data_IF_149126467179
#
_entry.id   IF_149126467179
#
_cell.length_a   1.000
_cell.length_b   1.000
_cell.length_c   1.000
_cell.angle_alpha   90.00
_cell.angle_beta   90.00
_cell.angle_gamma   90.00
#
_symmetry.space_group_name_H-M   'P 1'
#
loop_
_entity.id
_entity.type
_entity.pdbx_description
1 polymer ?
#
# COMPACT_ATOMS: atom_id res chain seq x y z
N UNK A 1 51.46 -9.27 -22.28
CA UNK A 1 49.84 -9.18 -22.46
C UNK A 1 49.65 -9.33 -21.33
N UNK A 2 48.93 -8.23 -20.54
CA UNK A 2 47.99 -7.95 -18.85
C UNK A 2 46.74 -9.09 -18.93
N UNK A 3 45.92 -9.23 -18.11
CA UNK A 3 44.88 -10.18 -17.77
C UNK A 3 43.77 -9.67 -18.39
N UNK A 4 43.41 -8.08 -18.13
CA UNK A 4 42.74 -7.52 -18.37
C UNK A 4 42.79 -7.15 -20.17
N UNK A 5 43.94 -6.66 -20.79
CA UNK A 5 43.94 -6.75 -22.11
C UNK A 5 43.61 -8.04 -22.97
N UNK A 6 43.98 -9.14 -22.80
CA UNK A 6 43.63 -10.15 -22.98
C UNK A 6 41.76 -10.64 -23.28
N UNK A 7 41.49 -10.21 -22.05
CA UNK A 7 39.77 -10.13 -21.99
C UNK A 7 38.94 -8.80 -22.90
N UNK A 8 39.83 -7.74 -22.84
CA UNK A 8 39.29 -6.51 -23.55
C UNK A 8 39.14 -6.72 -24.97
N UNK A 9 40.45 -7.26 -26.00
CA UNK A 9 40.54 -8.07 -27.14
C UNK A 9 39.40 -9.17 -27.48
N UNK A 10 39.44 -9.75 -26.67
CA UNK A 10 38.63 -10.95 -26.98
C UNK A 10 36.92 -10.23 -26.98
N UNK A 11 36.81 -9.20 -26.05
CA UNK A 11 35.58 -8.94 -25.97
C UNK A 11 35.22 -7.60 -27.44
N UNK A 12 36.19 -7.11 -27.31
CA UNK A 12 36.37 -6.28 -28.92
C UNK A 12 35.43 -6.92 -30.35
N UNK A 13 36.37 -8.62 -30.48
CA UNK A 13 36.19 -9.50 -31.64
C UNK A 13 34.72 -9.34 -31.33
N UNK A 14 33.82 -9.72 -30.05
CA UNK A 14 32.66 -10.10 -29.65
C UNK A 14 31.64 -9.05 -29.81
N UNK A 15 31.69 -7.95 -29.67
CA UNK A 15 30.94 -6.72 -30.56
C UNK A 15 31.22 -6.69 -31.83
N UNK A 16 32.28 -6.64 -32.72
CA UNK A 16 32.91 -6.77 -34.20
C UNK A 16 31.48 -8.00 -34.67
N UNK A 17 31.84 -8.41 -33.76
CA UNK A 17 31.03 -10.37 -34.34
C UNK A 17 29.50 -9.86 -34.16
N UNK A 18 28.99 -8.92 -34.18
CA UNK A 18 27.36 -8.92 -33.30
C UNK A 18 26.91 -9.55 -32.40
N UNK A 19 27.77 -9.61 -31.02
CA UNK A 19 27.83 -10.38 -30.14
C UNK A 19 27.22 -11.29 -30.31
N UNK A 20 28.32 -12.43 -31.37
CA UNK A 20 27.97 -14.04 -31.53
C UNK A 20 28.98 -14.68 -31.15
N UNK A 21 28.96 -15.75 -30.22
CA UNK A 21 29.89 -16.58 -29.95
C UNK A 21 30.63 -17.02 -31.06
N UNK A 22 29.72 -18.16 -32.06
CA UNK A 22 30.14 -18.76 -32.76
C UNK A 22 31.17 -18.25 -33.42
N UNK A 23 30.79 -16.78 -34.10
CA UNK A 23 31.44 -16.19 -35.07
C UNK A 23 32.29 -15.27 -34.17
N UNK A 24 32.64 -15.36 -33.52
CA UNK A 24 33.97 -14.26 -32.88
C UNK A 24 34.98 -15.51 -32.66
N UNK A 25 34.50 -17.03 -32.51
CA UNK A 25 35.32 -17.80 -32.15
C UNK A 25 35.99 -18.42 -34.15
N UNK A 26 36.09 -17.26 -34.53
CA UNK A 26 36.39 -17.97 -36.15
C UNK A 26 37.72 -16.68 -36.19
N UNK A 27 37.41 -15.91 -35.30
CA UNK A 27 38.78 -14.90 -35.30
C UNK A 27 39.55 -14.40 -33.79
N UNK A 28 39.61 -16.11 -32.92
CA UNK A 28 40.21 -16.03 -31.79
C UNK A 28 40.70 -17.53 -31.85
N UNK A 29 41.65 -17.58 -30.97
CA UNK A 29 42.30 -19.30 -30.45
C UNK A 29 41.82 -19.25 -29.39
N UNK A 30 40.76 -18.47 -28.61
CA UNK A 30 40.09 -19.28 -27.58
C UNK A 30 39.32 -20.28 -27.57
N UNK A 31 39.37 -21.26 -26.44
CA UNK A 31 38.37 -22.13 -26.03
C UNK A 31 36.98 -21.30 -26.07
N UNK A 32 35.67 -21.98 -26.21
CA UNK A 32 34.44 -21.13 -26.05
C UNK A 32 34.00 -20.90 -24.77
N UNK A 33 34.47 -21.81 -23.91
CA UNK A 33 34.50 -21.58 -22.30
C UNK A 33 35.57 -19.71 -22.25
N UNK A 34 36.32 -20.19 -22.78
CA UNK A 34 37.50 -19.16 -21.76
C UNK A 34 36.74 -17.73 -22.64
N UNK A 35 35.90 -17.88 -24.10
CA UNK A 35 35.59 -16.82 -24.01
C UNK A 35 34.61 -16.29 -23.89
N UNK A 36 33.71 -17.24 -23.25
CA UNK A 36 32.24 -17.07 -22.78
C UNK A 36 32.35 -16.38 -21.50
N UNK A 37 33.56 -17.13 -20.77
CA UNK A 37 34.30 -16.56 -18.85
C UNK A 37 34.05 -14.93 -19.27
N UNK A 38 35.39 -14.77 -20.10
CA UNK A 38 36.04 -13.05 -20.63
C UNK A 38 34.79 -12.32 -20.92
N UNK A 39 33.55 -12.75 -21.79
CA UNK A 39 32.22 -11.92 -21.84
C UNK A 39 31.89 -11.58 -20.88
N UNK A 40 31.72 -12.65 -20.08
CA UNK A 40 30.90 -12.43 -18.16
C UNK A 40 31.33 -11.53 -18.00
N UNK A 41 33.40 -11.60 -17.55
CA UNK A 41 33.22 -10.95 -16.43
C UNK A 41 33.25 -9.16 -17.32
N UNK A 42 33.21 -8.66 -18.62
CA UNK A 42 32.83 -7.90 -18.86
C UNK A 42 31.58 -7.29 -18.69
N UNK A 43 30.80 -8.28 -18.93
CA UNK A 43 29.27 -7.73 -18.40
C UNK A 43 29.30 -7.63 -17.21
N UNK A 44 29.76 -8.56 -16.26
CA UNK A 44 28.78 -8.72 -15.05
C UNK A 44 29.81 -8.36 -13.59
N UNK A 45 31.16 -8.04 -13.88
CA UNK A 45 31.87 -7.63 -13.41
C UNK A 45 32.04 -6.01 -13.01
N UNK A 46 31.71 -5.51 -11.68
CA UNK A 46 31.86 -4.21 -11.43
C UNK A 46 33.68 -3.65 -11.93
N UNK A 47 33.23 -2.67 -13.05
CA UNK A 47 34.20 -1.44 -13.91
C UNK A 47 35.65 -1.81 -12.90
N UNK A 48 35.32 -1.59 -11.47
CA UNK A 48 36.43 -0.79 -10.63
C UNK A 48 36.81 -1.79 -9.89
N UNK A 49 36.51 -3.49 -10.15
CA UNK A 49 37.36 -4.84 -9.78
C UNK A 49 38.22 -5.58 -11.00
N UNK A 50 38.32 -4.62 -12.43
CA UNK A 50 38.78 -5.19 -13.46
C UNK A 50 40.28 -5.11 -13.04
N UNK A 51 40.55 -3.20 -12.63
CA UNK A 51 42.36 -3.59 -12.45
C UNK A 51 42.80 -4.63 -11.40
N UNK A 52 41.92 -4.75 -10.20
CA UNK A 52 42.36 -6.22 -9.74
C UNK A 52 43.30 -7.37 -10.55
N UNK A 53 42.61 -7.63 -11.59
CA UNK A 53 43.11 -8.77 -12.51
C UNK A 53 44.00 -8.76 -12.74
N UNK A 54 44.96 -7.90 -12.51
CA UNK A 54 46.14 -7.77 -13.09
C UNK A 54 47.37 -7.46 -11.93
N UNK A 55 47.04 -7.09 -10.92
CA UNK A 55 47.49 -7.07 -9.79
C UNK A 55 48.28 -8.01 -9.41
N UNK A 56 49.40 -8.14 -8.57
CA UNK A 56 50.11 -9.39 -7.80
C UNK A 56 49.99 -9.80 -6.52
N UNK A 57 50.11 -10.31 -6.08
CA UNK A 57 50.14 -11.18 -4.42
C UNK A 57 48.84 -11.32 -3.93
N UNK A 58 48.60 -10.88 -2.88
CA UNK A 58 47.60 -10.79 -2.10
C UNK A 58 45.85 -10.20 -2.69
N UNK A 59 46.35 -9.15 -3.18
CA UNK A 59 45.40 -7.95 -3.67
C UNK A 59 44.91 -8.50 -5.06
N UNK A 60 45.65 -9.63 -5.78
CA UNK A 60 45.14 -10.18 -7.20
C UNK A 60 43.75 -10.93 -7.12
N UNK A 61 42.88 -10.52 -8.07
CA UNK A 61 41.30 -10.96 -8.48
C UNK A 61 42.07 -12.62 -9.48
N UNK A 62 41.56 -13.50 -8.83
CA UNK A 62 41.70 -14.63 -10.35
C UNK A 62 41.05 -14.22 -11.13
N UNK A 63 40.89 -14.94 -12.00
CA UNK A 63 39.86 -15.25 -12.73
C UNK A 63 38.59 -16.11 -12.59
N UNK A 64 39.48 -16.89 -11.73
CA UNK A 64 38.27 -18.02 -11.08
C UNK A 64 37.13 -17.48 -9.92
N UNK A 65 37.73 -16.57 -9.01
CA UNK A 65 37.50 -15.78 -8.26
C UNK A 65 36.27 -14.89 -8.71
N UNK A 66 36.83 -14.00 -9.85
CA UNK A 66 35.97 -12.78 -10.87
C UNK A 66 34.54 -13.24 -11.34
N UNK A 67 34.98 -14.56 -12.24
CA UNK A 67 33.61 -15.57 -11.91
C UNK A 67 32.73 -15.79 -11.24
N UNK A 68 33.20 -16.32 -9.81
CA UNK A 68 32.74 -16.45 -8.66
C UNK A 68 31.84 -15.58 -7.92
N UNK A 69 32.32 -13.94 -8.03
CA UNK A 69 31.25 -12.85 -7.76
C UNK A 69 30.25 -12.68 -8.84
N UNK A 70 30.85 -12.70 -10.03
CA UNK A 70 29.49 -12.64 -11.35
C UNK A 70 28.69 -13.67 -10.93
N UNK A 71 28.64 -14.95 -10.30
CA UNK A 71 27.88 -15.75 -10.06
C UNK A 71 27.40 -15.39 -9.39
N UNK A 72 27.33 -14.84 -7.78
CA UNK A 72 26.64 -15.03 -6.23
C UNK A 72 26.33 -13.39 -5.95
N UNK A 73 27.19 -12.40 -6.80
CA UNK A 73 26.71 -10.95 -6.47
C UNK A 73 26.76 -10.57 -7.56
N UNK A 74 25.39 -10.14 -8.00
CA UNK A 74 24.29 -9.84 -9.42
C UNK A 74 24.54 -8.38 -9.48
N UNK A 75 24.19 -7.73 -8.36
CA UNK A 75 24.32 -6.06 -8.37
C UNK A 75 25.60 -5.53 -8.12
N UNK A 76 26.70 -5.08 -9.42
CA UNK A 76 28.38 -4.26 -9.25
C UNK A 76 28.06 -3.44 -8.29
N UNK A 77 27.03 -2.85 -8.24
CA UNK A 77 27.52 -1.58 -6.88
C UNK A 77 27.82 -2.45 -5.41
N UNK A 78 27.38 -3.66 -5.43
CA UNK A 78 27.11 -4.65 -4.26
C UNK A 78 28.62 -5.08 -4.50
N UNK A 79 29.15 -5.56 -5.58
CA UNK A 79 30.33 -6.17 -5.86
C UNK A 79 31.37 -5.99 -5.25
N UNK A 80 31.84 -4.54 -5.87
CA UNK A 80 32.80 -3.25 -5.22
C UNK A 80 32.66 -3.45 -3.56
N UNK A 81 31.23 -3.50 -2.85
CA UNK A 81 31.40 -3.26 -1.22
C UNK A 81 31.81 -4.91 -0.81
N UNK A 82 31.26 -6.01 -1.28
CA UNK A 82 31.82 -7.08 -0.69
C UNK A 82 33.30 -7.36 -1.22
N UNK A 83 34.02 -6.71 -2.19
CA UNK A 83 34.96 -7.32 -2.65
C UNK A 83 36.00 -7.02 -1.65
N UNK A 84 36.24 -5.34 -1.19
CA UNK A 84 36.93 -5.12 -0.32
C UNK A 84 37.35 -6.45 1.07
N UNK A 85 35.95 -6.71 1.74
CA UNK A 85 36.32 -8.08 2.62
C UNK A 85 36.82 -9.21 2.05
N UNK A 86 35.92 -9.65 0.96
CA UNK A 86 36.61 -10.93 0.24
C UNK A 86 37.76 -10.74 -0.52
N UNK A 87 38.36 -10.14 -0.57
CA UNK A 87 40.28 -9.85 -0.97
C UNK A 87 41.01 -10.01 0.00
N UNK A 88 40.86 -9.18 1.33
CA UNK A 88 41.61 -9.02 2.73
C UNK A 88 41.26 -10.46 3.27
N UNK A 89 40.33 -11.18 3.02
CA UNK A 89 39.90 -12.60 3.31
C UNK A 89 40.91 -13.30 3.17
N UNK A 90 41.19 -14.80 4.12
CA UNK A 90 41.95 -15.72 3.82
C UNK A 90 41.44 -16.09 2.64
N UNK A 91 42.23 -17.20 1.38
CA UNK A 91 41.83 -17.84 0.32
C UNK A 91 40.59 -18.92 0.71
N UNK A 92 40.69 -19.31 1.79
CA UNK A 92 40.03 -20.50 2.11
C UNK A 92 38.45 -20.24 2.96
N UNK A 93 38.09 -18.92 3.13
CA UNK A 93 37.66 -18.16 3.86
C UNK A 93 36.76 -16.98 2.72
N UNK A 94 37.50 -16.68 1.70
CA UNK A 94 36.78 -15.93 0.31
C UNK A 94 35.04 -16.41 0.39
N UNK A 95 34.88 -17.73 0.24
CA UNK A 95 33.63 -17.92 -0.28
C UNK A 95 32.63 -17.99 0.94
N UNK A 96 32.79 -17.96 1.89
CA UNK A 96 32.16 -17.95 3.18
C UNK A 96 31.68 -16.51 3.89
N UNK A 97 33.01 -15.51 3.65
CA UNK A 97 32.64 -14.08 3.13
C UNK A 97 31.71 -13.30 2.62
N UNK A 98 31.59 -14.01 1.33
CA UNK A 98 30.61 -13.51 0.14
C UNK A 98 28.88 -13.95 0.91
N UNK A 99 29.21 -15.06 1.55
CA UNK A 99 27.76 -15.54 2.02
C UNK A 99 27.28 -14.60 2.97
N UNK A 100 28.30 -14.22 3.90
CA UNK A 100 28.20 -13.64 5.18
C UNK A 100 27.51 -12.18 4.90
N UNK A 101 27.91 -11.75 3.74
CA UNK A 101 27.84 -10.47 3.19
C UNK A 101 26.73 -10.44 2.42
N UNK A 102 26.45 -11.14 1.87
CA UNK A 102 24.89 -11.42 1.26
C UNK A 102 23.69 -12.23 1.71
N UNK A 103 24.23 -12.01 3.06
CA UNK A 103 22.69 -12.44 4.12
C UNK A 103 21.72 -11.10 4.34
N UNK A 104 20.77 -11.59 3.88
CA UNK A 104 19.89 -10.16 3.93
C UNK A 104 18.77 -9.83 5.64
N UNK A 105 19.56 -8.57 5.54
CA UNK A 105 18.83 -8.15 6.64
C UNK A 105 17.52 -8.28 7.68
N UNK A 106 16.32 -8.48 6.67
CA UNK A 106 14.95 -9.01 6.73
C UNK A 106 14.65 -10.23 6.82
N UNK A 107 15.26 -10.97 6.01
CA UNK A 107 14.56 -12.41 5.73
C UNK A 107 15.52 -13.58 6.44
N UNK A 108 16.66 -12.79 6.83
CA UNK A 108 18.04 -13.53 7.07
C UNK A 108 18.60 -14.57 6.01
N UNK A 109 17.79 -14.86 5.37
CA UNK A 109 18.51 -15.97 4.25
C UNK A 109 19.71 -15.10 3.06
N UNK A 110 20.51 -16.11 2.78
CA UNK A 110 21.75 -15.84 1.49
C UNK A 110 20.74 -15.96 0.44
N UNK A 111 21.21 -14.59 -0.19
CA UNK A 111 20.54 -13.89 -1.79
C UNK A 111 21.70 -14.12 -2.38
N UNK A 112 21.71 -13.67 -3.89
CA UNK A 112 22.37 -13.58 -4.60
C UNK A 112 22.16 -11.78 -5.46
N UNK A 113 20.54 -11.09 -5.10
CA UNK A 113 19.77 -10.09 -5.80
C UNK A 113 19.75 -9.22 -4.69
N UNK A 114 20.62 -8.09 -4.31
CA UNK A 114 20.37 -6.84 -4.04
C UNK A 114 20.38 -5.85 -4.28
N UNK A 115 19.47 -5.08 -4.32
CA UNK A 115 19.32 -3.73 -4.39
C UNK A 115 20.02 -2.63 -3.37
N UNK A 116 20.13 -1.58 -3.61
CA UNK A 116 20.19 -0.40 -2.34
C UNK A 116 18.64 0.06 -2.59
N UNK A 117 18.92 0.67 -1.22
CA UNK A 117 17.56 1.80 -0.59
C UNK A 117 18.20 3.24 -1.63
N UNK A 118 17.59 3.86 -2.45
CA UNK A 118 17.98 5.04 -2.53
C UNK A 118 18.12 6.11 -1.36
N UNK A 119 17.22 6.30 -0.11
CA UNK A 119 17.46 6.87 0.73
C UNK A 119 18.22 7.05 2.03
N UNK A 120 18.78 5.41 2.25
CA UNK A 120 19.98 5.79 3.12
C UNK A 120 20.67 4.71 2.55
N UNK A 121 21.02 4.13 1.59
CA UNK A 121 21.53 3.41 1.02
C UNK A 121 22.30 2.13 1.45
N UNK A 122 21.33 1.38 2.02
CA UNK A 122 21.19 0.23 2.94
C UNK A 122 20.51 -0.72 1.48
N UNK A 123 21.34 -1.60 1.91
CA UNK A 123 21.38 -3.08 0.82
C UNK A 123 20.19 -3.85 1.34
N UNK A 124 19.25 -4.03 0.36
CA UNK A 124 18.11 -5.15 0.76
C UNK A 124 17.93 -5.94 -0.24
N UNK A 125 17.76 -7.44 0.05
CA UNK A 125 17.63 -8.47 -0.86
C UNK A 125 16.32 -8.25 -2.01
N UNK A 126 16.25 -8.72 -2.98
CA UNK A 126 15.19 -8.31 -4.37
C UNK A 126 13.73 -8.45 -3.57
N UNK A 127 13.87 -9.80 -2.89
CA UNK A 127 12.59 -10.42 -2.31
C UNK A 127 12.07 -9.80 -1.39
N UNK A 128 12.88 -9.25 -0.74
CA UNK A 128 12.52 -8.59 0.67
C UNK A 128 12.05 -6.58 0.11
N UNK A 129 12.75 -6.25 -0.33
CA UNK A 129 12.27 -4.93 -1.27
C UNK A 129 10.86 -5.26 -1.86
N UNK A 130 11.14 -6.05 -2.37
CA UNK A 130 9.01 -6.32 -3.14
C UNK A 130 8.55 -6.83 -2.43
N UNK A 131 8.15 -7.52 -1.81
CA UNK A 131 7.38 -7.84 -0.53
C UNK A 131 7.30 -6.43 0.00
N UNK A 132 7.70 -5.84 0.51
CA UNK A 132 7.69 -4.27 1.04
C UNK A 132 6.60 -3.74 0.31
N UNK A 133 6.93 -3.37 -0.76
CA UNK A 133 6.09 -3.02 -1.72
C UNK A 133 4.68 -3.86 -2.25
N UNK A 134 4.69 -5.35 -1.84
CA UNK A 134 3.39 -5.85 -1.89
C UNK A 134 3.03 -5.97 -0.94
N UNK A 135 3.33 -5.65 0.32
CA UNK A 135 2.43 -5.91 1.60
C UNK A 135 1.75 -4.26 1.75
N UNK A 136 2.33 -3.72 1.98
CA UNK A 136 1.77 -2.13 1.46
C UNK A 136 0.86 -1.65 0.39
N UNK A 137 0.57 -2.03 -0.84
CA UNK A 137 0.14 -1.95 -2.06
C UNK A 137 -0.87 -2.58 -2.06
N UNK A 138 -0.75 -4.23 -1.13
CA UNK A 138 -2.01 -4.71 -1.04
C UNK A 138 -3.05 -4.95 0.04
N UNK A 139 -2.08 -3.88 1.33
CA UNK A 139 -2.91 -3.93 2.69
C UNK A 139 -4.39 -3.26 2.67
N UNK A 140 -5.32 -3.41 3.04
CA UNK A 140 -6.67 -3.26 3.21
C UNK A 140 -6.49 -1.25 3.46
N UNK A 141 -5.39 -0.71 4.04
CA UNK A 141 -5.53 0.60 4.09
C UNK A 141 -4.12 0.51 3.58
N UNK A 142 -4.46 1.95 2.31
CA UNK A 142 -2.84 1.90 1.81
C UNK A 142 -2.27 3.12 2.68
N UNK A 143 -1.13 3.18 1.76
CA UNK A 143 0.21 3.54 2.88
C UNK A 143 0.89 3.67 2.28
N UNK A 144 1.75 5.14 2.38
CA UNK A 144 3.34 5.00 1.70
C UNK A 144 3.72 3.65 1.24
N UNK A 145 4.79 3.54 0.61
CA UNK A 145 5.72 2.60 0.54
C UNK A 145 6.91 2.74 0.86
N UNK A 146 7.00 2.64 2.13
CA UNK A 146 8.32 3.36 2.92
C UNK A 146 9.54 2.29 3.20
N UNK A 147 10.52 2.82 3.43
CA UNK A 147 11.70 1.85 3.41
C UNK A 147 11.89 1.53 4.94
N UNK A 148 12.29 -0.03 4.67
CA UNK A 148 11.96 -0.25 6.21
C UNK A 148 12.89 -0.14 7.08
N UNK A 149 14.60 0.36 6.59
CA UNK A 149 15.16 1.00 7.18
C UNK A 149 14.79 2.44 8.03
N UNK A 150 15.15 3.18 7.07
CA UNK A 150 14.48 4.28 7.65
C UNK A 150 12.93 5.09 7.79
N UNK A 151 12.02 4.56 7.19
CA UNK A 151 10.93 4.69 7.18
C UNK A 151 10.65 6.44 6.17
N UNK A 152 11.74 6.47 5.51
CA UNK A 152 11.13 7.47 4.56
C UNK A 152 10.22 6.62 3.67
N UNK A 153 9.24 7.36 3.08
CA UNK A 153 8.61 7.06 1.42
C UNK A 153 9.81 6.84 0.46
N UNK A 154 9.43 6.12 -0.50
CA UNK A 154 10.47 5.64 -1.81
C UNK A 154 9.83 6.89 -2.65
N UNK A 155 10.50 7.58 -3.31
CA UNK A 155 10.02 8.61 -4.53
C UNK A 155 9.03 7.96 -5.47
N UNK A 156 8.56 8.12 -6.31
CA UNK A 156 7.53 7.92 -7.30
C UNK A 156 8.14 7.38 -8.61
N UNK A 157 9.47 8.13 -8.40
CA UNK A 157 10.40 8.51 -9.99
C UNK A 157 10.92 6.52 -9.53
N UNK A 158 11.17 6.30 -8.30
CA UNK A 158 12.05 5.30 -8.22
C UNK A 158 11.10 3.53 -7.79
N UNK A 159 10.25 4.27 -7.65
CA UNK A 159 8.48 2.86 -7.50
C UNK A 159 8.40 3.14 -8.92
N UNK A 160 8.39 3.63 -9.55
CA UNK A 160 8.04 3.43 -11.08
C UNK A 160 8.92 2.51 -11.76
N UNK A 161 11.04 3.09 -11.45
CA UNK A 161 11.82 2.45 -12.07
C UNK A 161 11.57 0.91 -11.74
N UNK A 162 11.57 0.85 -10.13
CA UNK A 162 11.91 -1.12 -9.72
C UNK A 162 10.50 -1.77 -10.02
N UNK A 163 9.32 -1.33 -10.15
CA UNK A 163 8.11 -2.16 -10.56
C UNK A 163 7.66 -2.17 -12.30
N UNK A 164 8.42 -1.17 -13.21
CA UNK A 164 7.51 -1.15 -14.46
C UNK A 164 9.33 -0.73 -15.08
N UNK A 165 9.78 0.24 -14.75
CA UNK A 165 10.64 0.15 -16.24
C UNK A 165 12.14 -0.69 -16.36
N UNK A 166 12.67 -1.00 -14.87
CA UNK A 166 13.69 -2.12 -15.27
C UNK A 166 13.42 -3.50 -15.57
N UNK A 167 12.05 -3.25 -16.52
CA UNK A 167 11.46 -4.74 -17.00
C UNK A 167 10.87 -4.47 -18.82
N UNK A 168 11.38 -3.11 -18.98
CA UNK A 168 10.99 -2.25 -20.62
C UNK A 168 12.15 -3.04 -21.74
N UNK A 169 13.36 -3.29 -21.24
CA UNK A 169 14.78 -3.04 -22.05
C UNK A 169 14.59 -4.58 -22.48
N UNK A 170 14.00 -5.53 -22.70
CA UNK A 170 13.60 -6.56 -23.60
C UNK A 170 14.66 -6.89 -24.95
N UNK A 171 16.02 -7.36 -24.66
CA UNK A 171 16.38 -7.95 -26.16
C UNK A 171 16.65 -6.93 -27.14
N UNK A 172 15.82 -6.03 -27.76
CA UNK A 172 15.98 -5.55 -29.02
C UNK A 172 16.32 -4.47 -28.96
N UNK A 173 16.78 -3.83 -28.20
CA UNK A 173 17.65 -2.39 -28.29
C UNK A 173 19.13 -2.38 -27.59
N UNK A 174 19.69 -3.28 -27.95
CA UNK A 174 20.95 -3.05 -27.62
C UNK A 174 21.96 -1.77 -27.40
N UNK A 175 21.37 -1.17 -28.87
CA UNK A 175 22.26 0.29 -29.53
C UNK A 175 21.90 0.98 -28.77
N UNK A 176 20.84 1.44 -27.66
CA UNK A 176 21.22 2.84 -26.63
C UNK A 176 21.78 2.65 -25.40
N UNK A 177 23.09 1.69 -25.33
CA UNK A 177 24.22 2.44 -24.27
C UNK A 177 23.59 2.28 -22.72
N UNK A 178 22.71 1.99 -22.27
CA UNK A 178 21.93 1.72 -21.38
C UNK A 178 23.27 1.17 -20.26
N UNK A 179 23.64 2.32 -19.39
CA UNK A 179 24.96 2.00 -18.42
C UNK A 179 24.57 0.42 -17.53
N UNK A 180 23.28 0.01 -17.31
CA UNK A 180 22.92 -1.49 -16.64
C UNK A 180 22.64 -2.39 -17.33
N UNK A 181 24.30 -3.04 -18.30
CA UNK A 181 23.97 -4.60 -18.69
C UNK A 181 23.96 -5.69 -17.74
N UNK A 182 24.36 -5.29 -16.71
CA UNK A 182 24.19 -6.42 -15.86
C UNK A 182 22.54 -6.59 -15.68
N UNK A 183 21.48 -6.10 -15.12
CA UNK A 183 19.94 -6.02 -15.41
C UNK A 183 19.56 -6.81 -16.56
N UNK A 184 20.22 -6.68 -17.68
CA UNK A 184 19.94 -7.27 -18.86
C UNK A 184 20.18 -9.39 -19.18
N UNK A 185 20.50 -9.47 -18.30
CA UNK A 185 21.11 -11.10 -18.49
C UNK A 185 20.21 -11.97 -18.00
N UNK A 186 20.02 -13.14 -18.92
CA UNK A 186 18.82 -14.11 -18.25
C UNK A 186 19.07 -14.39 -16.72
N UNK A 187 20.24 -14.20 -16.52
CA UNK A 187 20.66 -14.72 -14.72
C UNK A 187 19.67 -13.60 -14.20
N UNK A 188 19.85 -12.45 -14.07
CA UNK A 188 19.59 -11.12 -13.21
C UNK A 188 17.49 -11.38 -13.53
N UNK A 189 16.66 -11.58 -14.43
CA UNK A 189 15.41 -12.19 -14.42
C UNK A 189 15.09 -13.60 -14.25
N UNK A 190 16.27 -14.14 -13.91
CA UNK A 190 15.71 -16.02 -13.19
C UNK A 190 15.93 -15.94 -11.89
N UNK A 191 16.45 -14.70 -11.34
CA UNK A 191 16.73 -14.46 -9.95
C UNK A 191 15.42 -13.75 -9.09
N UNK A 192 14.90 -13.45 -10.38
CA UNK A 192 13.37 -12.63 -9.43
C UNK A 192 11.99 -13.63 -8.86
N UNK A 193 11.70 -13.39 -7.70
CA UNK A 193 11.11 -14.22 -7.02
C UNK A 193 9.77 -14.02 -7.40
N UNK A 194 9.13 -13.03 -8.44
CA UNK A 194 7.47 -12.66 -8.95
C UNK A 194 7.91 -12.72 -10.57
N UNK A 195 7.21 -12.98 -11.16
CA UNK A 195 6.66 -12.44 -12.26
C UNK A 195 6.59 -11.06 -12.94
N UNK A 196 7.33 -10.84 -14.04
CA UNK A 196 7.25 -9.63 -14.17
C UNK A 196 6.13 -8.39 -14.33
N UNK A 197 5.07 -9.19 -14.55
CA UNK A 197 3.39 -8.64 -14.91
C UNK A 197 3.14 -8.46 -13.63
N UNK A 198 3.68 -9.46 -12.80
CA UNK A 198 3.43 -9.12 -10.96
C UNK A 198 3.52 -7.68 -10.51
N UNK A 199 4.82 -6.97 -10.94
CA UNK A 199 5.36 -5.75 -10.31
C UNK A 199 4.58 -5.12 -11.30
N UNK A 200 4.13 -4.66 -12.19
CA UNK A 200 3.48 -3.78 -12.85
C UNK A 200 2.03 -4.03 -12.67
N UNK A 201 1.17 -4.93 -12.49
CA UNK A 201 0.20 -4.90 -11.48
C UNK A 201 0.40 -4.19 -10.30
N UNK A 202 1.07 -4.11 -9.46
CA UNK A 202 1.72 -3.68 -8.24
C UNK A 202 1.41 -2.36 -8.32
N UNK A 203 1.95 -1.80 -9.58
CA UNK A 203 2.93 -0.02 -9.73
C UNK A 203 1.45 0.53 -10.37
N UNK A 204 0.56 -0.69 -10.80
CA UNK A 204 -0.64 0.47 -11.54
C UNK A 204 -1.65 0.24 -10.35
N UNK A 205 -1.73 -0.28 -9.50
CA UNK A 205 -3.03 -0.58 -8.51
C UNK A 205 -2.33 1.08 -7.64
N UNK A 206 -1.41 0.78 -7.17
CA UNK A 206 -0.51 2.15 -6.73
C UNK A 206 -0.22 3.55 -7.22
N UNK A 207 -0.19 3.53 -8.40
CA UNK A 207 -0.23 5.16 -8.93
C UNK A 207 -2.53 5.26 -9.09
N UNK A 208 -2.53 4.11 -9.47
CA UNK A 208 -4.15 4.19 -9.60
C UNK A 208 -4.84 4.88 -8.43
N UNK A 209 -4.61 4.14 -6.73
CA UNK A 209 -4.83 5.06 -5.76
C UNK A 209 -4.31 6.23 -5.54
N UNK A 210 -2.69 6.85 -5.71
CA UNK A 210 -2.34 7.57 -5.28
C UNK A 210 -3.34 8.72 -6.48
N UNK A 211 -3.41 8.88 -7.70
CA UNK A 211 -3.99 9.52 -8.66
C UNK A 211 -5.46 9.62 -8.16
N UNK A 212 -6.36 8.60 -7.67
CA UNK A 212 -7.90 9.12 -7.35
C UNK A 212 -7.58 9.67 -5.70
N UNK A 213 -6.46 9.75 -4.98
CA UNK A 213 -6.64 10.22 -3.93
C UNK A 213 -5.96 11.71 -3.99
N UNK A 214 -5.58 11.89 -4.90
CA UNK A 214 -4.90 13.21 -5.46
C UNK A 214 -6.19 14.07 -5.57
N UNK A 215 -7.18 13.43 -6.76
CA UNK A 215 -8.46 14.33 -7.13
C UNK A 215 -9.29 14.41 -5.74
N UNK A 216 -9.76 13.63 -5.00
CA UNK A 216 -10.60 13.43 -3.99
C UNK A 216 -10.21 14.34 -2.85
N UNK A 217 -8.77 14.90 -2.14
CA UNK A 217 -8.12 15.66 -1.71
C UNK A 217 -7.52 16.77 -2.15
N UNK A 218 -7.75 17.27 -3.84
CA UNK A 218 -7.29 18.42 -4.20
C UNK A 218 -6.15 18.69 -3.72
N UNK A 219 -4.90 17.70 -3.80
CA UNK A 219 -3.45 17.57 -3.35
C UNK A 219 -3.03 16.60 -4.47
N UNK A 220 -1.66 17.07 -5.41
CA UNK A 220 -1.01 16.56 -5.76
C UNK A 220 0.42 16.62 -5.39
N UNK A 221 0.95 15.21 -5.55
CA UNK A 221 2.35 14.94 -4.27
C UNK A 221 3.22 15.36 -5.66
N UNK A 222 4.88 15.18 -5.38
CA UNK A 222 5.49 15.48 -6.38
C UNK A 222 6.47 13.89 -6.46
N UNK A 223 6.73 13.82 -7.64
CA UNK A 223 7.53 12.73 -8.05
C UNK A 223 8.91 12.26 -7.15
N UNK A 224 9.47 12.85 -6.82
CA UNK A 224 10.85 13.04 -5.94
C UNK A 224 10.95 12.99 -4.86
N UNK A 225 9.87 13.59 -4.71
CA UNK A 225 9.71 13.68 -2.67
C UNK A 225 8.10 14.18 -2.32
N UNK A 226 7.77 13.05 -2.22
CA UNK A 226 5.91 12.72 -2.25
C UNK A 226 5.66 12.87 -0.13
N UNK A 227 4.93 14.03 -0.49
CA UNK A 227 4.42 13.95 0.93
C UNK A 227 2.86 13.53 1.32
N UNK A 228 3.11 11.54 1.13
CA UNK A 228 1.92 11.38 1.53
C UNK A 228 1.43 11.70 3.26
N UNK A 229 2.46 12.48 3.98
CA UNK A 229 1.18 12.83 4.89
C UNK A 229 0.12 13.69 4.87
N UNK A 230 0.28 14.33 3.54
CA UNK A 230 -0.32 15.62 3.71
C UNK A 230 -1.82 15.04 2.72
N UNK A 231 -0.97 14.31 1.88
CA UNK A 231 -1.72 13.90 0.77
C UNK A 231 -2.92 12.99 1.55
N UNK A 232 -2.57 11.59 2.28
CA UNK A 232 -3.17 11.16 3.26
C UNK A 232 -4.01 12.11 4.67
N UNK A 233 -3.95 12.77 5.05
CA UNK A 233 -4.37 13.28 6.77
C UNK A 233 -4.40 12.81 7.77
N UNK A 234 -4.75 12.80 8.81
CA UNK A 234 -4.91 12.04 10.24
C UNK A 234 -6.25 11.63 10.35
N UNK A 235 -7.26 12.35 9.63
CA UNK A 235 -8.67 12.18 10.25
C UNK A 235 -9.37 10.87 9.46
N UNK A 236 -8.73 10.47 8.18
CA UNK A 236 -9.26 9.25 7.42
C UNK A 236 -8.23 8.19 6.72
N UNK A 237 -8.33 6.61 6.88
CA UNK A 237 -8.14 5.88 6.30
C UNK A 237 -8.48 5.61 4.54
N UNK A 238 -7.67 5.34 4.03
CA UNK A 238 -8.10 5.34 2.65
C UNK A 238 -7.73 3.68 2.56
N UNK A 239 -8.36 2.87 1.35
CA UNK A 239 -8.60 1.69 0.93
C UNK A 239 -9.14 1.53 -0.54
N UNK A 240 -8.39 0.84 -1.32
CA UNK A 240 -8.75 0.84 -2.76
C UNK A 240 -10.31 -0.54 -2.45
N UNK A 241 -11.32 -0.17 -3.18
CA UNK A 241 -12.79 -0.59 -3.52
C UNK A 241 -12.45 -2.56 -2.88
N UNK A 242 -12.81 -3.49 -2.21
CA UNK A 242 -12.92 -4.54 -2.16
C UNK A 242 -13.13 -5.36 -3.16
N UNK A 243 -14.36 -4.70 -4.27
CA UNK A 243 -15.27 -5.66 -5.01
C UNK A 243 -14.85 -5.35 -6.38
N UNK A 244 -14.40 -3.89 -6.41
CA UNK A 244 -13.94 -3.90 -7.62
C UNK A 244 -12.53 -3.28 -8.05
N UNK A 245 -11.82 -3.41 -7.12
CA UNK A 245 -10.32 -3.61 -7.40
C UNK A 245 -9.83 -4.94 -8.32
N UNK A 246 -9.24 -5.10 -9.60
CA UNK A 246 -8.86 -6.21 -9.66
C UNK A 246 -7.96 -6.77 -8.98
N UNK A 247 -8.16 -8.35 -9.16
CA UNK A 247 -7.39 -9.21 -7.85
C UNK A 247 -6.25 -9.75 -9.21
N UNK A 248 -5.34 -10.08 -8.42
CA UNK A 248 -4.04 -10.33 -8.79
C UNK A 248 -2.77 -11.16 -8.43
N UNK A 249 -2.70 -12.65 -8.32
CA UNK A 249 -1.59 -13.04 -7.86
C UNK A 249 -0.42 -13.03 -8.53
N UNK A 250 0.76 -13.74 -8.00
CA UNK A 250 1.87 -13.53 -8.40
C UNK A 250 2.33 -14.05 -9.29
N UNK A 251 1.30 -14.84 -10.50
CA UNK A 251 1.20 -15.61 -11.61
C UNK A 251 0.35 -14.85 -12.41
N UNK A 252 -0.66 -13.81 -12.14
CA UNK A 252 -1.40 -13.57 -13.14
C UNK A 252 -0.88 -12.41 -14.17
N UNK A 253 -1.68 -12.74 -15.13
CA UNK A 253 -1.09 -12.17 -16.27
C UNK A 253 -0.84 -10.46 -16.24
N UNK A 254 -0.44 -9.51 -16.80
CA UNK A 254 -1.10 -8.18 -17.02
C UNK A 254 -2.62 -7.59 -17.36
N UNK A 255 -2.78 -6.81 -16.06
CA UNK A 255 -4.29 -6.50 -16.22
C UNK A 255 -4.13 -5.38 -17.16
N UNK A 256 -5.22 -5.23 -18.03
CA UNK A 256 -5.60 -3.89 -18.72
C UNK A 256 -5.83 -2.83 -18.24
N UNK A 257 -4.96 -1.99 -18.37
CA UNK A 257 -4.95 -0.61 -18.04
C UNK A 257 -6.31 0.08 -17.89
N UNK A 258 -7.48 -0.24 -18.79
CA UNK A 258 -8.75 0.13 -18.57
C UNK A 258 -9.47 -0.65 -17.49
N UNK A 259 -8.94 -1.86 -17.09
CA UNK A 259 -9.41 -2.50 -15.84
C UNK A 259 -8.94 -1.61 -14.34
N UNK A 260 -8.10 -1.06 -14.65
CA UNK A 260 -7.56 -0.05 -13.53
C UNK A 260 -8.29 1.22 -13.44
N UNK A 261 -8.89 1.57 -14.51
CA UNK A 261 -9.55 2.96 -14.40
C UNK A 261 -11.34 2.68 -13.74
N UNK A 262 -11.25 1.77 -13.72
CA UNK A 262 -12.66 1.24 -12.33
C UNK A 262 -12.28 1.42 -10.94
N UNK A 263 -11.10 0.91 -10.77
CA UNK A 263 -10.50 1.39 -9.04
C UNK A 263 -11.05 2.37 -8.51
N UNK A 264 -11.54 2.41 -7.89
CA UNK A 264 -12.51 3.03 -6.19
C UNK A 264 -11.64 3.03 -4.99
N UNK A 265 -11.54 4.17 -4.77
CA UNK A 265 -10.94 4.32 -3.03
C UNK A 265 -11.72 4.82 -2.20
N UNK A 266 -12.14 3.96 -1.67
CA UNK A 266 -13.32 4.84 -0.20
C UNK A 266 -12.10 5.38 0.55
N UNK A 267 -13.12 5.48 1.69
CA UNK A 267 -12.41 6.73 2.63
C UNK A 267 -13.18 5.95 4.32
N UNK A 268 -12.45 5.72 4.84
CA UNK A 268 -13.27 5.44 6.47
C UNK A 268 -12.33 6.47 7.46
N UNK A 269 -13.37 7.44 8.22
CA UNK A 269 -12.88 8.37 9.54
C UNK A 269 -12.15 7.70 10.25
N UNK A 270 -10.85 7.90 11.02
CA UNK A 270 -9.75 7.09 11.74
C UNK A 270 -10.78 6.59 12.96
N UNK A 271 -11.50 7.56 13.34
CA UNK A 271 -12.49 6.96 14.60
C UNK A 271 -13.85 6.16 14.41
N UNK A 272 -13.85 5.19 13.36
CA UNK A 272 -14.70 4.75 12.60
C UNK A 272 -13.84 2.97 13.11
N UNK A 273 -12.63 3.30 13.14
CA UNK A 273 -11.88 2.03 12.77
C UNK A 273 -11.20 1.05 14.22
N UNK A 274 -11.65 2.24 15.12
CA UNK A 274 -10.86 1.46 16.74
C UNK A 274 -11.91 0.44 17.08
N UNK A 275 -11.08 -0.67 17.23
CA UNK A 275 -12.04 -1.60 18.08
C UNK A 275 -12.35 -1.57 19.43
N UNK A 276 -12.42 -2.74 20.50
CA UNK A 276 -12.46 -2.77 21.56
C UNK A 276 -10.76 -3.07 22.56
N UNK A 277 -10.80 -2.40 23.40
CA UNK A 277 -9.20 -2.21 23.76
C UNK A 277 -8.55 -1.37 23.25
N UNK A 278 -8.94 -0.82 22.34
CA UNK A 278 -8.26 0.68 21.87
C UNK A 278 -7.50 0.14 20.59
N UNK A 279 -7.61 -1.53 19.77
CA UNK A 279 -7.16 -2.28 18.62
C UNK A 279 -8.00 -1.82 17.64
N UNK A 280 -6.86 -1.38 16.49
CA UNK A 280 -7.74 -0.91 15.26
C UNK A 280 -8.01 -1.97 13.90
N UNK A 281 -9.47 -2.20 13.66
CA UNK A 281 -9.76 -3.48 13.23
C UNK A 281 -10.40 -3.07 12.25
N UNK A 282 -10.33 -3.30 10.79
CA UNK A 282 -10.65 -2.71 10.07
C UNK A 282 -11.12 -3.65 8.59
N UNK A 283 -12.14 -4.31 8.21
CA UNK A 283 -12.66 -5.41 7.44
C UNK A 283 -12.68 -5.06 5.70
N UNK A 284 -12.31 -5.84 4.88
CA UNK A 284 -12.43 -5.33 3.47
C UNK A 284 -13.67 -4.90 3.29
N UNK A 285 -15.03 -4.97 3.83
CA UNK A 285 -16.31 -4.64 3.55
C UNK A 285 -16.80 -3.16 3.83
N UNK A 286 -15.75 -2.40 5.03
CA UNK A 286 -15.56 -1.14 4.59
C UNK A 286 -14.67 -0.51 3.58
N UNK A 287 -14.21 -1.02 3.19
CA UNK A 287 -13.86 -0.39 1.73
C UNK A 287 -14.96 -1.03 0.94
N UNK A 288 -16.10 -0.75 0.50
CA UNK A 288 -16.74 -0.87 -0.74
C UNK A 288 -17.27 0.32 -0.89
N UNK A 289 -17.42 0.43 -2.25
CA UNK A 289 -17.82 1.89 -2.52
C UNK A 289 -19.49 1.64 -3.03
N UNK A 290 -19.94 2.77 -3.29
CA UNK A 290 -21.08 2.99 -3.56
C UNK A 290 -21.30 2.11 -4.39
N UNK A 291 -20.97 2.54 -5.67
CA UNK A 291 -21.11 1.69 -6.92
C UNK A 291 -21.62 0.28 -6.39
N UNK A 292 -20.38 -0.69 -5.66
CA UNK A 292 -20.79 -1.92 -5.47
C UNK A 292 -21.34 -2.41 -4.25
N UNK A 293 -21.92 -1.48 -3.61
CA UNK A 293 -23.00 -1.79 -2.29
C UNK A 293 -24.50 -1.20 -3.50
N UNK A 294 -24.48 -0.86 -4.24
CA UNK A 294 -25.70 -0.51 -5.04
C UNK A 294 -26.04 -1.55 -5.99
N UNK A 295 -25.13 -2.69 -6.21
CA UNK A 295 -25.59 -3.91 -6.66
C UNK A 295 -25.94 -5.03 -6.16
N UNK A 296 -25.36 -5.11 -4.89
CA UNK A 296 -25.75 -6.39 -3.49
C UNK A 296 -27.11 -5.90 -2.91
N UNK A 297 -27.01 -4.68 -2.93
CA UNK A 297 -28.90 -3.60 -2.60
C UNK A 297 -29.23 -3.50 -3.26
N UNK A 298 -30.83 -4.28 -3.46
CA UNK A 298 -32.10 -4.17 -3.98
C UNK A 298 -32.08 -2.74 -4.41
N UNK A 299 -32.33 -1.53 -5.37
CA UNK A 299 -33.53 -0.52 -5.07
C UNK A 299 -34.55 -0.13 -4.52
N UNK A 300 -34.98 -1.64 -4.18
CA UNK A 300 -36.27 -2.02 -3.85
C UNK A 300 -36.43 -2.01 -2.45
N UNK A 301 -34.91 -2.02 -1.74
CA UNK A 301 -34.42 -2.36 -0.36
C UNK A 301 -33.87 -2.06 0.82
N UNK A 302 -33.76 -0.44 -0.66
CA UNK A 302 -32.89 0.75 -0.10
C UNK A 302 -32.99 1.16 1.21
N UNK A 303 -31.67 0.76 1.60
CA UNK A 303 -31.21 0.96 3.54
C UNK A 303 -30.85 2.89 3.28
N UNK A 304 -32.13 3.23 3.40
CA UNK A 304 -32.39 4.50 3.40
C UNK A 304 -33.42 4.39 4.61
N UNK A 305 -32.55 5.20 5.56
CA UNK A 305 -33.38 5.62 6.89
C UNK A 305 -33.70 6.73 7.23
N UNK A 306 -34.99 7.03 7.61
CA UNK A 306 -35.17 9.07 7.18
C UNK A 306 -34.69 9.11 9.26
N UNK A 307 -33.89 10.24 8.96
CA UNK A 307 -33.50 10.83 10.53
C UNK A 307 -34.66 10.87 11.21
N UNK A 308 -34.54 10.29 12.53
CA UNK A 308 -35.65 10.50 13.55
C UNK A 308 -36.00 11.49 13.83
N UNK A 309 -35.55 12.67 14.00
CA UNK A 309 -35.58 14.33 14.28
C UNK A 309 -35.87 14.56 12.49
N UNK A 310 -34.83 15.21 11.86
CA UNK A 310 -35.52 16.11 10.69
C UNK A 310 -36.20 15.48 9.86
N UNK A 311 -36.31 14.46 9.60
CA UNK A 311 -36.91 13.67 8.66
C UNK A 311 -36.85 13.56 7.06
N UNK A 312 -35.20 13.77 6.85
CA UNK A 312 -34.57 13.83 5.89
C UNK A 312 -33.72 12.08 5.40
N UNK A 313 -34.52 11.87 4.31
CA UNK A 313 -33.69 10.49 3.96
C UNK A 313 -32.44 10.40 3.87
N UNK A 314 -31.88 9.74 4.77
CA UNK A 314 -30.37 9.51 4.83
C UNK A 314 -29.99 8.15 4.38
N UNK A 315 -28.44 8.03 3.69
CA UNK A 315 -28.28 6.69 3.18
C UNK A 315 -27.23 6.41 4.14
N UNK A 316 -26.87 4.83 4.28
CA UNK A 316 -26.09 4.63 5.33
C UNK A 316 -24.79 4.84 5.17
N UNK A 317 -23.79 5.51 6.09
CA UNK A 317 -22.55 6.35 5.88
C UNK A 317 -21.75 4.84 5.94
N UNK A 318 -20.13 4.75 4.96
CA UNK A 318 -19.85 3.67 5.20
C UNK A 318 -18.75 2.53 6.84
N UNK A 319 -19.20 2.21 7.23
CA UNK A 319 -18.76 1.43 8.35
C UNK A 319 -19.40 1.91 9.37
N UNK A 320 -19.96 2.67 9.59
CA UNK A 320 -20.87 3.53 10.80
C UNK A 320 -22.19 3.26 10.94
N UNK A 321 -22.45 2.97 12.10
CA UNK A 321 -23.74 2.72 12.56
C UNK A 321 -24.22 4.52 13.34
N UNK A 322 -23.77 5.75 13.41
CA UNK A 322 -23.47 6.61 13.54
C UNK A 322 -24.01 7.45 12.35
N UNK A 323 -24.91 8.31 12.56
CA UNK A 323 -25.62 9.59 11.75
C UNK A 323 -25.27 10.87 12.22
N UNK A 324 -24.87 11.52 11.60
CA UNK A 324 -25.20 13.04 11.37
C UNK A 324 -25.86 13.17 10.84
N UNK A 325 -27.18 13.83 10.93
CA UNK A 325 -28.10 15.36 10.33
C UNK A 325 -28.01 16.71 11.28
N UNK A 326 -27.41 17.71 11.00
CA UNK A 326 -27.39 18.35 11.35
C UNK A 326 -26.29 18.01 12.83
N UNK A 327 -27.28 19.36 13.95
CA UNK A 327 -26.47 18.96 15.02
C UNK A 327 -27.45 17.80 15.94
N UNK A 328 -27.69 16.91 15.13
CA UNK A 328 -28.58 15.45 15.41
C UNK A 328 -27.47 14.32 15.53
N UNK A 329 -27.81 13.44 16.31
CA UNK A 329 -27.13 12.29 16.20
C UNK A 329 -27.95 10.83 16.43
N UNK A 330 -27.76 9.98 15.75
CA UNK A 330 -29.01 8.72 15.68
C UNK A 330 -28.26 7.71 15.19
N UNK A 331 -28.74 6.37 15.32
CA UNK A 331 -28.19 5.07 15.31
C UNK A 331 -28.93 4.22 14.17
N UNK A 332 -28.02 4.02 13.06
CA UNK A 332 -28.23 3.96 11.79
C UNK A 332 -29.55 1.86 11.85
N UNK A 333 -28.79 1.17 13.18
CA UNK A 333 -29.54 -0.30 13.44
C UNK A 333 -30.92 0.41 13.94
N UNK A 334 -30.82 0.82 15.00
CA UNK A 334 -31.91 1.16 15.75
C UNK A 334 -33.20 2.18 15.21
N UNK A 335 -32.42 2.86 14.51
CA UNK A 335 -33.16 4.22 14.39
C UNK A 335 -33.23 5.13 15.37
N UNK A 336 -33.15 5.17 16.32
CA UNK A 336 -32.98 6.42 17.60
C UNK A 336 -32.01 7.07 17.59
N UNK A 337 -32.87 8.60 17.81
CA UNK A 337 -32.20 9.47 18.46
C UNK A 337 -31.17 9.06 19.40
N UNK A 338 -29.70 9.32 19.69
CA UNK A 338 -28.57 9.69 20.53
C UNK A 338 -28.46 10.47 21.35
N UNK A 339 -27.78 10.43 22.68
CA UNK A 339 -27.95 11.60 23.35
C UNK A 339 -26.35 12.08 23.00
N UNK A 340 -25.86 13.02 23.30
CA UNK A 340 -24.47 13.70 23.26
C UNK A 340 -24.01 13.60 24.66
N UNK A 341 -23.96 12.00 25.16
CA UNK A 341 -22.98 11.31 26.58
C UNK A 341 -22.62 9.86 26.41
N UNK A 342 -22.25 9.43 27.46
CA UNK A 342 -21.60 8.31 27.67
C UNK A 342 -22.65 7.32 26.88
N UNK A 343 -23.98 7.29 27.57
CA UNK A 343 -24.76 6.53 27.00
C UNK A 343 -24.82 6.24 26.01
N UNK A 344 -25.60 6.99 25.06
CA UNK A 344 -25.39 7.65 23.33
C UNK A 344 -24.77 6.55 22.86
N UNK A 345 -22.83 6.97 23.28
CA UNK A 345 -21.85 6.68 22.73
C UNK A 345 -21.59 5.68 23.19
N UNK A 346 -21.71 4.77 24.64
CA UNK A 346 -20.61 3.69 24.26
C UNK A 346 -22.04 2.50 24.56
N UNK A 347 -22.81 2.64 25.30
CA UNK A 347 -23.83 1.47 26.10
C UNK A 347 -25.22 1.28 24.63
N UNK A 348 -25.12 1.91 24.16
CA UNK A 348 -26.27 2.52 22.55
C UNK A 348 -25.04 1.49 21.36
N UNK A 349 -24.18 1.69 21.52
CA UNK A 349 -23.42 1.36 20.07
C UNK A 349 -23.00 -0.59 20.36
N UNK A 350 -22.42 -0.62 21.72
CA UNK A 350 -22.13 -1.96 21.86
C UNK A 350 -22.88 -3.34 21.16
N UNK A 351 -22.82 -3.28 20.73
CA UNK A 351 -23.18 -4.89 19.57
C UNK A 351 -21.91 -6.03 19.76
N UNK A 352 -20.63 -5.95 20.14
CA UNK A 352 -20.17 -6.66 20.23
C UNK A 352 -18.77 -6.16 20.17
N UNK A 353 -17.53 -7.08 20.67
CA UNK A 353 -16.30 -6.47 20.01
C UNK A 353 -16.04 -5.51 18.71
N UNK A 354 -15.59 -4.99 18.85
CA UNK A 354 -15.53 -3.79 17.58
C UNK A 354 -16.38 -2.52 17.12
N UNK A 355 -17.22 -2.59 18.11
CA UNK A 355 -18.09 -1.69 17.28
C UNK A 355 -18.58 -0.02 18.44
N UNK A 356 -17.57 0.32 19.00
CA UNK A 356 -17.69 1.57 19.82
C UNK A 356 -17.21 2.72 18.99
N UNK A 357 -17.61 3.67 18.30
CA UNK A 357 -17.82 4.93 17.95
C UNK A 357 -16.72 6.08 18.38
N UNK A 358 -15.40 6.09 18.66
CA UNK A 358 -14.93 7.33 19.57
C UNK A 358 -14.51 8.09 18.49
N UNK A 359 -15.16 9.39 18.98
CA UNK A 359 -14.57 11.00 17.88
C UNK A 359 -13.96 11.36 18.84
N UNK A 360 -12.57 12.33 18.26
CA UNK A 360 -11.67 13.24 19.53
C UNK A 360 -11.90 14.49 19.28
N UNK A 361 -13.09 14.92 18.75
CA UNK A 361 -13.86 15.90 18.72
C UNK A 361 -14.82 16.39 20.37
N UNK A 362 -14.89 15.19 21.16
CA UNK A 362 -15.27 15.46 22.74
C UNK A 362 -14.21 15.29 23.43
N UNK A 363 -12.95 16.05 23.48
CA UNK A 363 -12.28 16.25 24.55
C UNK A 363 -11.85 17.34 24.70
N UNK A 364 -12.31 18.30 25.46
CA UNK A 364 -12.08 19.62 26.19
C UNK A 364 -12.62 21.10 25.19
N UNK A 365 -13.36 21.61 26.52
CA UNK A 365 -14.08 22.54 26.05
C UNK A 365 -12.91 23.69 26.45
N UNK A 366 -13.02 24.60 25.21
CA UNK A 366 -11.39 25.52 25.42
C UNK A 366 -12.31 26.84 25.53
N UNK A 367 -12.31 27.61 26.51
CA UNK A 367 -12.76 28.81 27.91
C UNK A 367 -14.23 28.13 28.27
N UNK A 368 -14.21 27.38 29.62
CA UNK A 368 -15.41 27.93 30.53
C UNK A 368 -14.48 26.91 31.65
N UNK A 369 -15.03 27.70 32.60
CA UNK A 369 -15.47 27.72 33.83
C UNK A 369 -16.48 27.10 34.46
N UNK A 370 -17.51 26.98 33.95
CA UNK A 370 -18.80 26.80 34.15
C UNK A 370 -19.28 25.39 33.88
N UNK A 371 -20.58 24.85 35.02
CA UNK A 371 -20.97 23.85 35.05
C UNK A 371 -21.39 22.93 34.22
N UNK A 372 -21.00 21.23 33.92
CA UNK A 372 -21.88 20.34 33.23
C UNK A 372 -23.03 20.60 32.66
N UNK A 373 -23.70 20.79 32.11
CA UNK A 373 -24.80 20.85 31.88
C UNK A 373 -25.66 19.74 30.50
N UNK A 374 -26.32 18.90 31.45
CA UNK A 374 -28.01 18.24 30.63
C UNK A 374 -28.78 18.83 30.82
N UNK A 375 -29.51 19.94 29.90
CA UNK A 375 -30.78 20.13 29.85
C UNK A 375 -32.31 19.81 29.18
N UNK A 376 -32.94 18.96 29.43
CA UNK A 376 -34.43 19.03 28.40
C UNK A 376 -34.85 20.40 28.10
N UNK A 377 -35.50 20.17 26.95
CA UNK A 377 -35.79 21.50 26.23
C UNK A 377 -35.05 22.48 24.72
N UNK A 378 -34.38 22.03 24.49
CA UNK A 378 -33.31 22.84 23.46
C UNK A 378 -33.34 22.13 21.67
N UNK A 379 -34.28 22.16 21.33
CA UNK A 379 -34.82 22.29 19.39
C UNK A 379 -34.89 23.49 19.87
N UNK A 380 -34.01 24.58 19.24
CA UNK A 380 -34.61 26.33 18.96
C UNK A 380 -34.35 26.07 17.63
N UNK A 381 -34.35 25.30 16.51
CA UNK A 381 -34.61 25.11 15.41
C UNK A 381 -36.73 25.71 14.69
N UNK A 382 -36.17 26.57 13.98
CA UNK A 382 -37.93 27.63 13.70
C UNK A 382 -38.65 26.21 13.76
N UNK A 383 -37.97 25.12 13.01
CA UNK A 383 -39.66 23.99 12.81
C UNK A 383 -39.49 22.89 13.92
N UNK A 384 -38.50 23.19 15.05
CA UNK A 384 -38.49 22.68 16.33
C UNK A 384 -39.65 23.43 17.57
N UNK A 385 -39.37 24.74 17.65
CA UNK A 385 -40.09 25.65 18.42
C UNK A 385 -41.61 25.24 19.00
N UNK A 386 -42.29 24.97 18.41
CA UNK A 386 -43.60 24.76 18.11
C UNK A 386 -44.01 23.28 19.01
N UNK A 387 -43.32 22.30 18.53
CA UNK A 387 -43.76 21.19 18.85
C UNK A 387 -43.24 20.11 20.03
N UNK A 388 -42.64 20.69 20.97
CA UNK A 388 -41.66 20.09 22.16
C UNK A 388 -41.01 19.10 21.97
N UNK A 389 -39.83 19.01 21.25
CA UNK A 389 -39.50 17.94 20.88
C UNK A 389 -39.99 16.48 20.13
N UNK A 390 -40.92 16.41 20.00
CA UNK A 390 -41.76 14.95 19.80
C UNK A 390 -41.32 14.26 18.28
N UNK A 391 -40.74 12.82 18.48
CA UNK A 391 -40.43 12.17 17.24
C UNK A 391 -41.24 12.50 16.01
N UNK A 392 -40.28 11.83 15.04
CA UNK A 392 -40.95 11.46 13.67
C UNK A 392 -41.50 10.04 13.73
N UNK A 393 -43.22 10.10 13.18
CA UNK A 393 -43.55 8.68 13.35
C UNK A 393 -42.52 7.81 12.54
N UNK A 394 -42.55 6.46 13.18
CA UNK A 394 -41.61 5.46 12.34
C UNK A 394 -42.08 5.11 10.92
N UNK A 395 -42.92 5.15 10.35
CA UNK A 395 -43.43 4.89 8.92
C UNK A 395 -42.49 5.86 7.77
N UNK A 396 -41.62 5.47 7.23
CA UNK A 396 -40.72 5.73 6.38
C UNK A 396 -41.10 7.01 5.53
N UNK A 397 -42.96 7.15 4.97
CA UNK A 397 -43.63 7.69 4.00
C UNK A 397 -43.88 8.80 4.77
N UNK A 398 -44.58 8.51 6.61
CA UNK A 398 -45.21 9.46 7.12
C UNK A 398 -44.53 10.74 8.13
N UNK A 399 -45.05 12.04 7.34
CA UNK A 399 -44.00 13.06 8.03
C UNK A 399 -44.44 13.54 9.53
N UNK A 400 -45.95 12.54 9.55
CA UNK A 400 -46.72 13.33 10.97
C UNK A 400 -45.81 13.20 12.45
N UNK A 401 -45.82 13.75 13.58
CA UNK A 401 -44.87 13.65 14.45
C UNK A 401 -45.84 12.54 15.34
N UNK A 402 -45.09 11.96 16.46
CA UNK A 402 -45.89 11.01 17.04
C UNK A 402 -46.54 11.71 18.97
N UNK A 403 -47.53 11.74 19.23
CA UNK A 403 -48.15 12.65 20.15
C UNK A 403 -47.72 12.05 21.73
N UNK A 404 -46.80 13.06 22.66
CA UNK A 404 -46.35 13.13 23.60
C UNK A 404 -47.21 12.04 24.68
N UNK A 405 -48.91 12.41 24.32
CA UNK A 405 -50.02 12.39 25.03
C UNK A 405 -50.48 10.62 25.83
N UNK A 406 -49.75 9.94 24.99
CA UNK A 406 -50.21 8.22 25.55
C UNK A 406 -49.11 7.54 25.98
N UNK A 407 -48.36 7.90 26.78
CA UNK A 407 -47.61 7.23 28.07
C UNK A 407 -47.99 5.89 28.60
N UNK A 408 -48.20 4.94 28.22
CA UNK A 408 -48.38 3.46 28.56
C UNK A 408 -47.06 2.61 29.15
N UNK A 409 -47.06 2.76 30.13
CA UNK A 409 -46.12 1.98 30.89
C UNK A 409 -45.80 0.20 30.34
N UNK A 410 -44.64 0.16 29.98
CA UNK A 410 -44.71 -1.07 29.00
C UNK A 410 -44.57 -1.82 30.49
N UNK A 411 -44.29 -3.10 30.63
CA UNK A 411 -43.86 -4.34 31.56
C UNK A 411 -42.85 -4.69 32.16
N UNK A 412 -41.97 -3.87 31.56
CA UNK A 412 -40.98 -3.92 31.94
C UNK A 412 -39.86 -2.74 32.52
N UNK A 413 -40.55 -1.74 32.67
CA UNK A 413 -40.34 -0.27 33.46
C UNK A 413 -39.92 1.25 32.25
N UNK A 414 -39.25 -0.19 31.27
CA UNK A 414 -38.44 0.99 30.80
C UNK A 414 -39.05 1.34 29.04
N UNK A 415 -39.74 2.61 28.96
CA UNK A 415 -40.42 3.47 27.81
C UNK A 415 -39.52 3.49 26.49
N UNK A 416 -40.00 3.18 25.57
CA UNK A 416 -39.07 3.42 24.85
C UNK A 416 -39.84 4.71 24.18
N UNK A 417 -39.14 5.85 24.15
CA UNK A 417 -39.83 7.06 23.70
C UNK A 417 -39.72 7.78 22.84
N UNK A 418 -38.70 6.89 21.89
CA UNK A 418 -37.86 8.04 20.55
C UNK A 418 -38.38 6.56 19.53
N UNK A 419 -39.39 5.96 19.20
CA UNK A 419 -39.59 5.14 18.19
C UNK A 419 -41.19 4.84 17.65
N UNK A 420 -41.89 5.43 17.61
CA UNK A 420 -43.14 5.21 18.13
C UNK A 420 -43.99 5.45 16.36
N UNK A 421 -45.14 4.42 15.87
CA UNK A 421 -45.90 4.92 14.76
C UNK A 421 -47.33 6.32 15.15
N UNK A 422 -46.74 7.30 14.25
CA UNK A 422 -48.29 8.33 14.86
C UNK A 422 -49.62 7.46 14.79
N UNK A 423 -50.73 8.13 15.47
CA UNK A 423 -52.09 7.77 15.20
C UNK A 423 -52.59 7.67 13.95
N UNK A 424 -51.94 7.98 13.04
CA UNK A 424 -52.69 7.83 11.26
C UNK A 424 -51.69 6.29 11.22
N UNK A 425 -51.12 6.00 11.48
CA UNK A 425 -49.50 4.85 11.18
C UNK A 425 -50.14 3.39 12.14
N UNK A 426 -50.27 3.62 13.42
CA UNK A 426 -50.59 3.00 14.38
C UNK A 426 -52.16 1.85 14.23
N UNK A 427 -52.28 1.99 12.84
CA UNK A 427 -53.71 1.14 12.77
C UNK A 427 -53.64 0.36 10.93
#
# INVERSE_FOLDING_TARGET
MKTTEKIYDAYQLYLLSDRNVTRTLQYTKLSRVTLTNYIKIIELLDFSLLEYLDKKGKEKLSIKDALYICNNVLNPENQFHIFKSFILSPKKERIRSISEEQTCMICAETKKHFEFTPCCNTSICESCLVKTFESKIQDLVFKSVDCPFCNVPFSLIYCRWLMKERFKNNYRNYEKGSSDLWRWTNVYFNNFEFWKFYYMNLYQKYLKIIHVLEIKNDYMIADSEPDFKKLLGDEKYYGACSQCTPKFTKRSPLINRNDWRYLQVCDIPRQCGNGEGGILVLEPEMFRCVVCKSRDENMNDGEFKKCPHCGIKTVKPDGCNFIYCGDHRWCWICNERIENNDNGHNKHYWTGPGTSPYTNRCRESIDSNSERFVIRGKCDCSSCKGNGGASICRNIDCMKRTFIKYRTEGPDGHEDVFNDYCIDCNN
#
